data_IF_504433190125
#
_entry.id   IF_504433190125
#
_cell.length_a   1.000
_cell.length_b   1.000
_cell.length_c   1.000
_cell.angle_alpha   90.00
_cell.angle_beta   90.00
_cell.angle_gamma   90.00
#
_symmetry.space_group_name_H-M   'P 1'
#
loop_
_entity.id
_entity.type
_entity.pdbx_description
1 polymer ?
#
# COMPACT_ATOMS: atom_id res chain seq x y z
N UNK A 1 -2.84 -12.78 26.98
CA UNK A 1 -1.67 -14.25 26.78
C UNK A 1 -0.09 -13.08 27.30
N UNK A 2 0.66 -13.97 28.63
CA UNK A 2 1.66 -13.35 28.47
C UNK A 2 2.62 -13.65 27.88
N UNK A 3 2.59 -12.24 26.38
CA UNK A 3 3.87 -12.68 25.11
C UNK A 3 4.09 -11.18 24.73
N UNK A 4 5.18 -11.11 24.15
CA UNK A 4 5.77 -9.67 23.62
C UNK A 4 5.41 -9.53 22.07
N UNK A 5 4.68 -8.53 21.45
CA UNK A 5 4.53 -9.11 20.50
C UNK A 5 5.54 -7.60 19.97
N UNK A 6 6.76 -8.12 18.85
CA UNK A 6 7.83 -7.10 18.06
C UNK A 6 7.16 -7.10 16.35
N UNK A 7 7.03 -5.74 16.22
CA UNK A 7 6.38 -5.55 14.95
C UNK A 7 7.96 -5.29 14.20
N UNK A 8 7.73 -6.16 13.41
CA UNK A 8 9.31 -5.94 11.96
C UNK A 8 8.62 -5.05 11.24
N UNK A 9 9.84 -4.11 10.45
CA UNK A 9 9.68 -3.88 9.00
C UNK A 9 8.98 -4.84 7.72
N UNK A 10 7.99 -4.41 7.10
CA UNK A 10 8.07 -5.02 5.64
C UNK A 10 9.49 -5.11 4.78
N UNK A 11 10.19 -6.65 4.92
CA UNK A 11 10.81 -6.25 3.67
C UNK A 11 10.84 -6.52 2.02
N UNK A 12 11.16 -6.09 1.85
CA UNK A 12 11.41 -5.38 -0.03
C UNK A 12 12.14 -6.08 -0.68
N UNK A 13 11.79 -6.45 -2.08
CA UNK A 13 12.70 -7.10 -2.93
C UNK A 13 13.16 -5.87 -3.62
N UNK A 14 14.40 -5.39 -4.25
CA UNK A 14 14.99 -4.10 -4.99
C UNK A 14 14.05 -3.07 -5.92
N UNK A 15 12.99 -3.49 -6.22
CA UNK A 15 12.23 -3.17 -6.93
C UNK A 15 11.28 -2.46 -6.55
N UNK A 16 11.15 -2.63 -4.95
CA UNK A 16 10.08 -2.26 -3.79
C UNK A 16 8.91 -3.41 -3.34
N UNK A 17 8.55 -4.11 -4.47
CA UNK A 17 7.49 -5.04 -3.89
C UNK A 17 8.02 -5.41 -2.94
N UNK A 18 6.70 -6.07 -2.30
CA UNK A 18 6.85 -6.64 -0.82
C UNK A 18 7.26 -7.92 -0.74
N UNK A 19 7.88 -8.41 -0.17
CA UNK A 19 8.21 -10.23 -0.05
C UNK A 19 6.96 -11.00 0.45
N UNK A 20 6.94 -11.59 -0.79
CA UNK A 20 5.16 -12.36 -0.29
C UNK A 20 6.34 -14.43 -0.97
N UNK A 21 5.60 -15.02 0.07
CA UNK A 21 5.86 -16.13 -0.55
C UNK A 21 4.83 -16.26 -2.09
N UNK A 22 3.73 -15.55 -2.02
CA UNK A 22 2.72 -15.47 -3.26
C UNK A 22 3.28 -14.51 -4.77
N UNK A 23 4.65 -14.14 -4.41
CA UNK A 23 4.93 -13.71 -5.32
C UNK A 23 5.73 -14.88 -6.76
N UNK A 24 5.84 -15.84 -5.68
CA UNK A 24 6.76 -17.09 -6.91
C UNK A 24 5.32 -17.96 -7.41
N UNK A 25 3.89 -16.97 -7.53
CA UNK A 25 2.72 -17.69 -8.11
C UNK A 25 2.56 -16.98 -9.12
N UNK A 26 3.26 -15.83 -9.52
CA UNK A 26 2.94 -14.51 -10.62
C UNK A 26 3.58 -14.92 -11.58
N UNK A 27 2.61 -14.63 -12.93
CA UNK A 27 4.03 -14.82 -14.19
C UNK A 27 4.92 -14.05 -14.29
N UNK A 28 6.05 -13.44 -15.06
CA UNK A 28 6.86 -12.39 -14.82
C UNK A 28 6.19 -11.37 -15.38
N UNK A 29 5.12 -10.92 -16.12
CA UNK A 29 5.14 -9.98 -16.32
C UNK A 29 3.47 -9.43 -14.97
N UNK A 30 2.91 -10.34 -14.45
CA UNK A 30 1.55 -10.20 -13.36
C UNK A 30 3.15 -9.46 -12.22
N UNK A 31 4.74 -10.47 -12.55
CA UNK A 31 5.84 -9.58 -11.33
C UNK A 31 6.27 -8.67 -11.32
N UNK A 32 6.05 -8.26 -12.85
CA UNK A 32 6.99 -6.58 -12.91
C UNK A 32 5.68 -5.83 -13.01
N UNK A 33 4.74 -6.01 -13.04
CA UNK A 33 3.15 -5.00 -12.67
C UNK A 33 2.89 -4.82 -11.53
N UNK A 34 3.07 -5.98 -10.63
CA UNK A 34 3.11 -5.89 -9.25
C UNK A 34 3.77 -4.63 -8.29
N UNK A 35 4.78 -4.61 -8.74
CA UNK A 35 5.63 -3.29 -8.49
C UNK A 35 5.04 -1.89 -8.37
N UNK A 36 3.49 -1.78 -8.92
CA UNK A 36 2.58 -0.72 -9.23
C UNK A 36 2.36 -0.53 -7.60
N UNK A 37 2.31 -1.52 -7.03
CA UNK A 37 1.52 -1.46 -5.92
C UNK A 37 2.56 -0.24 -4.58
N UNK A 38 3.71 -0.51 -4.58
CA UNK A 38 4.55 -0.12 -3.90
C UNK A 38 4.62 1.63 -4.89
N UNK A 39 4.70 1.42 -5.77
CA UNK A 39 4.41 3.16 -6.35
C UNK A 39 3.59 3.80 -5.74
N UNK A 40 2.51 3.20 -5.91
CA UNK A 40 1.26 4.01 -5.30
C UNK A 40 1.21 3.80 -3.78
N UNK A 41 1.64 3.46 -3.04
CA UNK A 41 1.97 3.65 -1.53
C UNK A 41 3.28 4.81 -1.18
N UNK A 42 4.07 5.16 -2.17
CA UNK A 42 5.49 5.82 -2.12
C UNK A 42 4.80 7.12 -2.71
N UNK A 43 3.85 7.06 -4.09
CA UNK A 43 3.10 8.35 -3.94
C UNK A 43 2.25 9.12 -2.91
N UNK A 44 1.65 8.28 -2.13
CA UNK A 44 0.58 8.69 -1.23
C UNK A 44 1.62 9.49 0.01
N UNK A 45 2.63 8.43 0.41
CA UNK A 45 3.64 9.04 1.01
C UNK A 45 4.02 10.30 0.70
N UNK A 46 4.36 10.43 -0.48
CA UNK A 46 5.33 11.73 -1.25
C UNK A 46 4.05 12.57 -0.59
N UNK A 47 3.03 12.62 -1.42
CA UNK A 47 1.85 13.76 -1.12
C UNK A 47 1.36 14.13 0.48
N UNK A 48 1.62 13.06 1.23
CA UNK A 48 1.76 13.56 2.67
C UNK A 48 2.87 14.36 2.98
N UNK A 49 3.79 13.88 2.63
CA UNK A 49 5.03 14.36 2.88
C UNK A 49 5.41 15.83 2.52
N UNK A 50 4.55 16.25 1.25
CA UNK A 50 4.14 17.76 0.85
C UNK A 50 3.14 18.44 1.47
N UNK A 51 2.59 18.14 2.88
CA UNK A 51 1.22 18.37 3.27
C UNK A 51 -0.17 18.05 3.27
N UNK A 52 -0.35 17.26 2.29
CA UNK A 52 -1.62 16.76 1.81
C UNK A 52 -1.99 16.02 3.22
N UNK A 53 -3.32 16.30 3.63
CA UNK A 53 -3.67 15.36 4.89
C UNK A 53 -5.32 15.22 4.46
N UNK A 54 -5.98 15.37 3.36
CA UNK A 54 -7.06 15.22 3.33
C UNK A 54 -6.88 13.84 2.12
N UNK A 55 -7.62 12.58 2.84
CA UNK A 55 -6.93 11.02 2.55
C UNK A 55 -7.74 10.67 1.29
N UNK A 56 -9.10 11.48 0.97
CA UNK A 56 -9.73 11.10 -0.59
C UNK A 56 -8.22 11.35 -1.67
N UNK A 57 -7.72 12.28 -1.20
CA UNK A 57 -6.43 12.80 -2.54
C UNK A 57 -5.41 11.79 -2.57
N UNK A 58 -4.88 11.31 -1.58
CA UNK A 58 -3.84 10.27 -1.41
C UNK A 58 -4.88 9.20 -1.78
N UNK A 59 -6.11 8.46 -1.74
CA UNK A 59 -6.39 7.38 -2.15
C UNK A 59 -7.23 7.30 -3.62
N UNK A 60 -7.22 8.45 -4.21
CA UNK A 60 -7.36 8.85 -5.57
C UNK A 60 -5.92 8.38 -6.39
N UNK A 61 -5.18 8.83 -5.54
CA UNK A 61 -3.49 8.92 -6.24
C UNK A 61 -2.92 7.27 -6.45
N UNK A 62 -3.10 6.89 -5.31
CA UNK A 62 -3.01 5.56 -4.83
C UNK A 62 -3.74 4.90 -6.19
N UNK A 63 -4.99 4.74 -6.54
CA UNK A 63 -6.21 3.98 -7.04
C UNK A 63 -5.76 4.14 -8.87
N UNK A 64 -5.28 5.86 -9.45
CA UNK A 64 -4.96 5.82 -10.00
C UNK A 64 -3.90 5.50 -10.26
N UNK A 65 -2.45 5.49 -9.49
CA UNK A 65 -1.54 4.74 -10.16
C UNK A 65 -1.59 2.84 -10.35
N UNK A 66 -2.53 2.56 -9.25
CA UNK A 66 -2.74 0.83 -9.75
C UNK A 66 -3.37 0.80 -11.05
N UNK A 67 -4.64 1.57 -11.39
CA UNK A 67 -5.46 1.40 -12.25
C UNK A 67 -4.95 1.60 -13.50
N UNK A 68 -3.60 2.33 -13.60
CA UNK A 68 -3.02 2.77 -15.17
C UNK A 68 -1.89 1.33 -15.13
N UNK A 69 -2.28 -0.06 -14.31
CA UNK A 69 -1.22 -0.89 -14.56
C UNK A 69 -2.61 -2.24 -14.84
N UNK A 70 -2.33 -2.32 -16.66
CA UNK A 70 -3.60 -3.55 -16.95
C UNK A 70 -3.98 -4.39 -15.99
N UNK A 71 -2.97 -5.42 -15.72
CA UNK A 71 -3.27 -6.51 -15.25
C UNK A 71 -3.26 -6.20 -13.35
N UNK A 72 -3.23 -5.12 -13.15
CA UNK A 72 -3.85 -5.02 -11.64
C UNK A 72 -5.72 -4.92 -11.80
N UNK A 73 -5.83 -5.39 -10.65
CA UNK A 73 -7.43 -5.76 -10.42
C UNK A 73 -7.33 -5.13 -8.76
N UNK A 74 -7.88 -4.03 -8.20
CA UNK A 74 -7.72 -3.00 -7.36
C UNK A 74 -8.70 -4.27 -6.35
N UNK A 75 -8.56 -4.44 -5.36
CA UNK A 75 -10.16 -5.17 -4.01
C UNK A 75 -10.08 -3.70 -3.16
N UNK A 76 -8.89 -3.10 -2.72
CA UNK A 76 -9.18 -1.94 -2.47
C UNK A 76 -7.52 -1.07 -1.76
N UNK A 77 -7.97 0.37 -1.93
CA UNK A 77 -6.93 1.53 -1.56
C UNK A 77 -7.81 2.11 -0.23
N UNK A 78 -6.88 2.41 0.66
CA UNK A 78 -7.22 2.81 2.17
C UNK A 78 -6.19 3.39 2.44
N UNK A 79 -7.01 5.00 3.67
CA UNK A 79 -6.10 5.37 4.62
C UNK A 79 -6.58 5.48 5.67
N UNK A 80 -5.68 4.35 6.72
CA UNK A 80 -6.22 4.30 8.15
C UNK A 80 -5.72 5.11 9.09
N UNK A 81 -6.31 4.77 10.36
CA UNK A 81 -5.36 5.19 11.96
C UNK A 81 -4.95 4.88 11.78
N UNK A 82 -3.61 4.74 12.17
CA UNK A 82 -2.55 3.45 12.27
C UNK A 82 -2.93 2.82 13.52
N UNK A 83 -3.47 3.02 14.78
CA UNK A 83 -4.06 2.38 15.63
C UNK A 83 -5.49 1.87 15.77
N UNK A 84 -6.46 2.19 15.55
CA UNK A 84 -8.02 1.67 15.91
C UNK A 84 -7.91 0.74 13.89
N UNK A 85 -7.20 1.11 12.69
CA UNK A 85 -7.62 0.50 11.53
C UNK A 85 -8.59 1.08 11.04
N UNK A 86 -9.53 2.55 11.54
CA UNK A 86 -10.35 2.79 11.12
C UNK A 86 -10.14 3.92 9.77
N UNK A 87 -10.90 3.92 8.58
CA UNK A 87 -10.80 5.06 7.68
C UNK A 87 -10.83 6.14 8.10
N UNK A 88 -10.04 7.23 7.65
CA UNK A 88 -9.96 8.86 8.11
C UNK A 88 -10.02 9.41 7.23
N UNK A 89 -10.91 10.28 7.01
CA UNK A 89 -10.85 11.98 6.22
C UNK A 89 -10.05 12.52 5.70
N UNK A 90 -9.45 12.89 6.86
CA UNK A 90 -8.26 13.62 7.29
C UNK A 90 -7.19 13.03 8.46
N UNK A 91 -5.67 13.15 8.01
CA UNK A 91 -4.80 12.70 8.65
C UNK A 91 -4.63 13.54 9.75
N UNK A 92 -4.94 13.15 10.83
CA UNK A 92 -4.54 14.13 12.35
C UNK A 92 -3.49 14.02 13.31
N UNK A 93 -3.08 12.61 12.74
CA UNK A 93 -1.75 11.76 13.46
C UNK A 93 -1.50 10.52 12.96
N UNK A 94 -0.74 9.63 13.70
CA UNK A 94 -0.50 8.45 12.22
C UNK A 94 -1.15 7.89 11.55
N UNK A 95 -0.74 8.05 10.29
CA UNK A 95 -1.83 6.92 9.84
C UNK A 95 -0.94 6.09 8.66
N UNK A 96 -1.72 5.28 7.87
CA UNK A 96 -0.96 4.26 6.75
C UNK A 96 -2.21 3.95 5.81
N UNK A 97 -1.46 3.93 4.55
CA UNK A 97 -1.98 3.79 3.90
C UNK A 97 -1.87 2.36 3.54
N UNK A 98 -3.06 1.69 2.72
CA UNK A 98 -3.21 0.05 2.65
C UNK A 98 -3.54 -0.11 1.18
N UNK A 99 -3.05 -0.90 0.46
CA UNK A 99 -3.80 -1.69 -1.10
C UNK A 99 -3.97 -2.84 -0.55
N UNK A 100 -4.84 -3.80 -1.38
CA UNK A 100 -5.27 -5.05 -1.85
C UNK A 100 -5.58 -4.96 -3.03
N UNK A 101 -4.43 -5.90 -3.88
CA UNK A 101 -4.96 -6.12 -5.93
C UNK A 101 -4.53 -7.39 -5.86
N UNK A 102 -5.57 -7.84 -7.55
CA UNK A 102 -5.22 -8.92 -7.89
C UNK A 102 -4.59 -9.24 -9.12
N UNK A 103 -3.50 -10.09 -9.19
CA UNK A 103 -2.70 -10.05 -10.59
C UNK A 103 -2.93 -11.39 -11.00
N UNK A 104 -3.95 -11.70 -12.00
CA UNK A 104 -4.24 -12.62 -12.50
C UNK A 104 -5.59 -13.52 -11.40
N UNK A 105 -4.92 -15.02 -10.70
CA UNK A 105 -5.39 -15.58 -9.49
C UNK A 105 -4.61 -15.26 -8.13
N UNK A 106 -3.51 -14.66 -8.04
CA UNK A 106 -3.09 -13.70 -6.77
C UNK A 106 -3.03 -12.97 -6.32
N UNK A 107 -3.86 -12.85 -5.32
CA UNK A 107 -3.79 -11.02 -4.65
C UNK A 107 -2.94 -10.99 -3.66
N UNK A 108 -2.47 -9.74 -3.85
CA UNK A 108 -1.21 -9.42 -3.11
C UNK A 108 -1.77 -8.18 -1.66
N UNK A 109 -0.63 -7.47 -1.17
CA UNK A 109 -1.24 -6.90 -0.14
C UNK A 109 -0.06 -5.91 0.12
N UNK A 110 -0.10 -4.69 0.66
CA UNK A 110 0.74 -4.01 0.86
C UNK A 110 0.51 -2.47 1.92
N UNK A 111 1.27 -2.41 2.34
CA UNK A 111 1.13 -1.16 3.32
C UNK A 111 2.56 -0.01 3.99
N UNK A 112 2.22 1.20 3.37
CA UNK A 112 3.08 2.11 4.20
C UNK A 112 2.61 2.90 5.42
N UNK A 113 3.41 3.14 6.05
CA UNK A 113 3.14 4.01 6.93
C UNK A 113 3.48 5.72 6.65
N UNK A 114 2.44 6.47 6.58
CA UNK A 114 2.09 7.55 6.08
C UNK A 114 3.31 8.71 6.87
N UNK A 115 4.40 9.40 6.32
CA UNK A 115 5.14 10.63 7.54
C UNK A 115 4.08 11.67 7.92
N UNK A 116 4.36 11.84 9.71
CA UNK A 116 3.86 12.83 9.68
C UNK A 116 4.46 14.36 9.44
N UNK A 117 3.72 15.71 9.50
CA UNK A 117 4.42 16.94 8.93
C UNK A 117 5.40 16.87 9.92
#
# INVERSE_FOLDING_TARGET
LPVDVRVCPVVREPDGLALSSRNRLLSPDEREAATCLFLALSEAAELARAGERETGRLVAAMAREIGATPLAHIDYVAVVDEQTFEEVRTIAGPARALVAARFGRVRLIDTLLLPTA
#
